data_IF_400779218603
#
_entry.id   IF_400779218603
#
_cell.length_a   1.000
_cell.length_b   1.000
_cell.length_c   1.000
_cell.angle_alpha   90.00
_cell.angle_beta   90.00
_cell.angle_gamma   90.00
#
_symmetry.space_group_name_H-M   'P 1'
#
loop_
_entity.id
_entity.type
_entity.pdbx_description
1 polymer ?
#
# COMPACT_ATOMS: atom_id res chain seq x y z
N UNK A 1 14.29 30.70 -2.19
CA UNK A 1 15.10 30.03 -1.51
C UNK A 1 15.21 28.35 -1.94
N UNK A 2 15.79 27.71 -2.84
CA UNK A 2 16.39 26.69 -3.29
C UNK A 2 15.97 25.41 -2.33
N UNK A 3 15.14 24.40 -1.79
CA UNK A 3 15.18 23.42 -0.84
C UNK A 3 16.41 22.73 -1.26
N UNK A 4 17.26 22.87 -0.37
CA UNK A 4 18.61 21.61 -0.42
C UNK A 4 18.14 20.20 -0.49
N UNK A 5 18.35 19.57 -1.48
CA UNK A 5 18.00 18.61 -2.00
C UNK A 5 19.29 17.78 -1.70
N UNK A 6 19.03 17.40 0.14
CA UNK A 6 19.67 16.66 0.56
C UNK A 6 20.33 15.23 0.19
N UNK A 7 20.68 15.06 -0.72
CA UNK A 7 21.42 13.52 -1.56
C UNK A 7 21.12 12.49 -0.47
N UNK A 8 19.85 12.21 -0.28
CA UNK A 8 19.89 10.72 0.43
C UNK A 8 20.74 9.72 -0.11
N UNK A 9 21.28 8.78 0.66
CA UNK A 9 22.33 7.77 0.64
C UNK A 9 21.36 6.52 -0.42
N UNK A 10 21.89 6.46 -1.42
CA UNK A 10 21.18 5.44 -2.00
C UNK A 10 20.68 4.05 -1.10
N UNK A 11 19.80 3.06 -1.10
CA UNK A 11 19.98 1.80 -0.35
C UNK A 11 20.64 0.78 -1.13
N UNK A 12 21.69 -0.03 -0.73
CA UNK A 12 22.74 -1.16 -1.56
C UNK A 12 21.71 -2.01 -2.59
N UNK A 13 20.50 -2.70 -2.00
CA UNK A 13 19.48 -3.42 -2.51
C UNK A 13 18.03 -3.26 -1.79
N UNK A 14 17.13 -2.68 -2.39
CA UNK A 14 15.59 -2.54 -2.28
C UNK A 14 15.10 -3.70 -2.67
N UNK A 15 13.86 -4.32 -1.81
CA UNK A 15 13.07 -5.38 -2.32
C UNK A 15 11.62 -4.18 -2.79
N UNK A 16 11.28 -4.56 -4.15
CA UNK A 16 9.53 -4.34 -4.48
C UNK A 16 8.45 -5.35 -4.78
N UNK A 17 7.91 -6.00 -3.89
CA UNK A 17 6.88 -7.43 -3.79
C UNK A 17 5.68 -6.56 -4.66
N UNK A 18 5.19 -7.54 -5.61
CA UNK A 18 4.03 -7.11 -5.99
C UNK A 18 4.22 -6.30 -7.42
N UNK A 19 5.56 -6.71 -8.26
CA UNK A 19 6.20 -5.73 -9.19
C UNK A 19 5.48 -5.65 -10.70
N UNK A 20 4.59 -7.09 -10.54
CA UNK A 20 3.62 -7.33 -11.75
C UNK A 20 2.83 -6.00 -11.91
N UNK A 21 1.91 -6.10 -10.78
CA UNK A 21 1.03 -4.84 -10.31
C UNK A 21 0.85 -4.12 -10.87
N UNK A 22 -0.40 -3.22 -11.14
CA UNK A 22 -0.40 -1.60 -11.30
C UNK A 22 0.27 -0.98 -10.99
N UNK A 23 0.30 -1.00 -10.10
CA UNK A 23 1.17 0.09 -8.49
C UNK A 23 3.00 -0.50 -8.63
N UNK A 24 3.03 -1.65 -8.81
CA UNK A 24 4.33 -2.32 -8.84
C UNK A 24 5.04 -1.84 -9.92
N UNK A 25 4.16 -1.43 -11.41
CA UNK A 25 4.96 -1.17 -12.33
C UNK A 25 5.80 0.26 -12.27
N UNK A 26 4.26 1.12 -11.60
CA UNK A 26 4.91 2.49 -11.29
C UNK A 26 5.99 2.56 -10.57
N UNK A 27 5.93 1.62 -9.13
CA UNK A 27 7.18 1.76 -8.09
C UNK A 27 8.47 1.07 -9.33
N UNK A 28 8.11 0.21 -10.02
CA UNK A 28 9.71 -0.29 -10.54
C UNK A 28 10.55 1.05 -11.19
N UNK A 29 9.80 1.98 -11.83
CA UNK A 29 9.97 2.94 -12.59
C UNK A 29 10.75 3.75 -11.55
N UNK A 30 9.91 4.27 -10.53
CA UNK A 30 10.08 5.32 -9.80
C UNK A 30 11.24 5.21 -8.06
N UNK A 31 11.52 3.82 -7.99
CA UNK A 31 12.38 3.54 -6.82
C UNK A 31 13.88 3.08 -7.53
N UNK A 32 14.16 3.09 -8.95
CA UNK A 32 15.37 2.65 -9.09
C UNK A 32 16.20 3.81 -8.61
N UNK A 33 16.29 5.05 -8.55
CA UNK A 33 17.32 6.22 -8.63
C UNK A 33 17.48 6.14 -7.17
N UNK A 34 16.55 5.16 -5.72
CA UNK A 34 16.37 5.12 -4.38
C UNK A 34 17.80 4.28 -3.87
N UNK A 35 18.35 3.20 -4.84
CA UNK A 35 18.92 2.20 -4.67
C UNK A 35 19.79 1.54 -6.10
N UNK A 36 21.21 0.87 -5.29
CA UNK A 36 22.01 0.20 -6.21
C UNK A 36 21.38 -0.74 -6.99
N UNK A 37 20.72 -1.45 -6.28
CA UNK A 37 20.07 -2.90 -6.90
C UNK A 37 18.43 -3.06 -6.66
N UNK A 38 17.51 -2.81 -7.52
CA UNK A 38 16.32 -2.75 -7.31
C UNK A 38 15.86 -4.77 -7.42
N UNK A 39 15.88 -5.08 -6.57
CA UNK A 39 14.72 -6.40 -6.67
C UNK A 39 13.54 -7.03 -6.97
N UNK A 40 12.87 -7.06 -7.76
CA UNK A 40 11.69 -7.03 -7.81
C UNK A 40 11.18 -8.51 -7.83
N UNK A 41 10.00 -8.94 -7.27
CA UNK A 41 9.54 -9.99 -7.35
C UNK A 41 7.79 -9.81 -7.23
N UNK A 42 7.38 -10.62 -7.82
CA UNK A 42 5.69 -10.99 -8.04
C UNK A 42 5.92 -12.54 -8.06
N UNK A 43 4.47 -13.34 -8.40
CA UNK A 43 4.37 -14.42 -8.74
C UNK A 43 3.79 -14.66 -10.02
N UNK A 44 3.46 -13.56 -10.38
CA UNK A 44 3.20 -13.42 -12.20
C UNK A 44 4.81 -13.20 -13.06
N UNK A 45 4.98 -13.61 -14.17
CA UNK A 45 5.84 -13.35 -14.95
C UNK A 45 5.73 -11.61 -14.97
N UNK A 46 7.55 -11.02 -14.96
CA UNK A 46 7.66 -9.84 -15.29
C UNK A 46 8.79 -9.53 -16.16
N UNK A 47 8.57 -8.35 -16.74
CA UNK A 47 9.54 -7.90 -17.82
C UNK A 47 10.71 -8.14 -17.38
N UNK A 48 11.76 -8.75 -18.13
CA UNK A 48 13.47 -8.96 -17.70
C UNK A 48 14.15 -7.53 -16.88
N UNK A 49 15.13 -8.12 -16.47
CA UNK A 49 15.77 -6.90 -15.55
C UNK A 49 16.38 -6.23 -16.94
N UNK A 50 16.09 -4.51 -16.63
CA UNK A 50 16.79 -3.67 -17.73
C UNK A 50 18.30 -3.96 -17.63
N UNK A 51 18.89 -3.89 -16.32
CA UNK A 51 20.56 -3.52 -16.26
C UNK A 51 20.89 -4.21 -15.27
N UNK A 52 21.80 -4.29 -15.01
CA UNK A 52 22.62 -4.76 -13.29
C UNK A 52 22.27 -4.21 -12.12
N UNK A 53 20.85 -3.42 -12.52
CA UNK A 53 20.75 -2.04 -11.41
C UNK A 53 19.21 -3.27 -11.14
N UNK A 54 19.08 -4.16 -11.57
CA UNK A 54 17.59 -5.00 -11.57
C UNK A 54 18.22 -6.09 -11.34
N UNK A 55 17.40 -6.64 -10.34
CA UNK A 55 16.80 -8.26 -9.77
C UNK A 55 15.65 -8.76 -10.25
N UNK A 56 15.39 -9.66 -11.18
CA UNK A 56 14.25 -10.35 -11.22
C UNK A 56 14.16 -11.76 -11.11
N UNK A 57 12.83 -11.75 -9.80
CA UNK A 57 12.74 -12.84 -8.81
C UNK A 57 11.25 -13.69 -8.66
N UNK A 58 10.72 -14.40 -9.63
CA UNK A 58 9.56 -14.94 -9.37
C UNK A 58 9.59 -15.68 -8.12
N UNK A 59 8.26 -15.39 -7.37
CA UNK A 59 8.06 -15.33 -5.81
C UNK A 59 6.95 -15.71 -5.23
N UNK A 60 6.35 -17.11 -4.79
CA UNK A 60 5.27 -16.81 -3.97
C UNK A 60 5.31 -16.78 -2.83
N UNK A 61 4.48 -16.12 -2.38
CA UNK A 61 4.75 -15.26 -0.93
C UNK A 61 4.00 -16.45 0.31
N UNK A 62 3.20 -17.63 -0.59
CA UNK A 62 2.82 -18.66 0.55
C UNK A 62 4.31 -19.60 0.70
N UNK A 63 5.51 -19.41 0.15
CA UNK A 63 6.29 -20.30 0.59
C UNK A 63 7.49 -19.51 1.39
N UNK A 64 7.29 -20.06 2.31
CA UNK A 64 8.03 -19.24 3.62
C UNK A 64 9.83 -19.69 3.04
N UNK A 65 9.77 -20.74 2.00
CA UNK A 65 11.50 -20.52 1.95
C UNK A 65 11.97 -19.96 0.47
N UNK A 66 11.11 -19.98 -0.24
CA UNK A 66 11.31 -18.54 -1.58
C UNK A 66 11.55 -17.07 -0.94
N UNK A 67 10.31 -17.22 0.28
CA UNK A 67 10.49 -15.62 0.48
C UNK A 67 12.04 -15.28 1.48
N UNK A 68 12.23 -16.50 2.36
CA UNK A 68 13.32 -16.28 2.84
C UNK A 68 14.07 -15.79 2.01
N UNK A 69 15.03 -16.72 0.99
CA UNK A 69 15.76 -16.61 -0.21
C UNK A 69 15.69 -15.44 -0.88
N UNK A 70 14.70 -14.43 -1.14
CA UNK A 70 13.73 -13.45 -1.44
C UNK A 70 14.49 -12.14 -0.89
N UNK A 71 14.46 -12.01 0.46
CA UNK A 71 14.48 -10.84 1.47
C UNK A 71 16.37 -10.92 1.79
N UNK A 72 16.77 -11.92 1.15
CA UNK A 72 18.48 -12.24 1.60
C UNK A 72 19.35 -11.38 0.83
N UNK A 73 20.24 -10.06 1.86
CA UNK A 73 20.66 -8.96 1.50
C UNK A 73 20.25 -7.87 1.42
N UNK A 74 18.76 -7.86 1.47
CA UNK A 74 18.11 -6.30 1.26
C UNK A 74 18.03 -5.43 2.52
N UNK A 75 18.12 -4.04 2.41
CA UNK A 75 18.33 -3.50 3.15
C UNK A 75 16.91 -2.59 3.38
N UNK A 76 16.08 -2.55 2.67
CA UNK A 76 14.38 -2.30 3.00
C UNK A 76 13.42 -3.23 2.05
N UNK A 77 12.54 -3.52 2.59
CA UNK A 77 11.16 -3.72 1.91
C UNK A 77 10.06 -2.56 1.44
N UNK A 78 9.38 -2.44 0.08
CA UNK A 78 8.39 -2.04 -0.23
C UNK A 78 6.98 -3.48 -0.45
N UNK A 79 6.62 -3.72 0.40
CA UNK A 79 5.85 -5.06 0.21
C UNK A 79 4.24 -4.59 -0.55
N UNK A 80 4.43 -4.51 -1.74
CA UNK A 80 2.69 -4.60 -2.44
C UNK A 80 2.35 -5.76 -3.06
N UNK A 81 3.04 -6.71 -2.57
CA UNK A 81 2.72 -8.45 -2.70
C UNK A 81 1.44 -8.74 -2.59
N UNK A 82 0.74 -9.56 -2.93
CA UNK A 82 -0.74 -10.13 -2.32
C UNK A 82 -1.73 -10.31 -3.36
N UNK A 83 -3.39 -10.53 -2.49
CA UNK A 83 -4.18 -10.62 -3.55
C UNK A 83 -4.88 -9.00 -3.36
N UNK A 84 -4.98 -8.00 -3.97
CA UNK A 84 -5.42 -6.98 -4.08
C UNK A 84 -7.28 -6.23 -4.56
N UNK A 85 -7.67 -7.38 -4.63
CA UNK A 85 -9.05 -6.97 -4.47
C UNK A 85 -9.98 -8.29 -3.69
N UNK A 86 -11.17 -8.08 -3.25
CA UNK A 86 -12.07 -9.18 -2.68
C UNK A 86 -11.88 -10.76 -3.14
N UNK A 87 -11.83 -11.49 -2.58
CA UNK A 87 -12.17 -13.20 -2.85
C UNK A 87 -11.99 -13.74 -1.73
N UNK A 88 -12.60 -15.09 -2.41
CA UNK A 88 -12.63 -16.54 -0.96
C UNK A 88 -11.25 -16.25 -0.04
N UNK A 89 -11.89 -16.50 1.36
CA UNK A 89 -10.87 -16.44 1.87
C UNK A 89 -9.12 -17.20 2.35
N UNK A 90 -9.44 -18.54 0.97
CA UNK A 90 -8.17 -19.82 1.00
C UNK A 90 -7.45 -18.78 -0.14
N UNK A 91 -7.91 -18.19 -1.11
CA UNK A 91 -7.23 -17.21 -1.73
C UNK A 91 -6.20 -16.38 -1.31
N UNK A 92 -6.79 -15.44 -0.36
CA UNK A 92 -6.85 -14.49 0.35
C UNK A 92 -5.17 -15.23 1.63
N UNK A 93 -5.86 -16.43 1.84
CA UNK A 93 -5.05 -17.06 3.11
C UNK A 93 -3.22 -17.25 2.56
N UNK A 94 -3.05 -17.64 1.69
CA UNK A 94 -2.01 -17.82 1.45
C UNK A 94 -0.84 -16.53 1.55
N UNK A 95 -0.98 -15.93 -0.11
CA UNK A 95 -0.45 -14.26 -0.10
C UNK A 95 -0.54 -13.50 1.26
N UNK A 96 -1.63 -13.21 1.44
CA UNK A 96 -1.98 -11.88 2.46
C UNK A 96 -1.68 -12.11 4.01
N UNK A 97 -2.28 -13.63 4.44
CA UNK A 97 -2.12 -13.58 6.09
C UNK A 97 -0.26 -14.32 6.54
N UNK A 98 -0.37 -15.26 5.27
CA UNK A 98 0.97 -16.09 5.64
C UNK A 98 2.52 -15.90 4.51
N UNK A 99 1.84 -14.81 4.03
CA UNK A 99 2.84 -13.91 2.88
C UNK A 99 3.48 -12.98 3.60
N UNK A 100 2.43 -12.00 4.34
CA UNK A 100 2.79 -10.83 5.30
C UNK A 100 3.82 -11.44 6.76
N UNK A 101 3.69 -13.12 7.44
CA UNK A 101 4.19 -12.87 8.23
C UNK A 101 5.62 -13.59 7.72
N UNK A 102 5.71 -14.27 6.18
CA UNK A 102 7.04 -14.63 5.81
C UNK A 102 7.86 -13.68 5.73
N UNK A 103 7.24 -12.49 4.87
CA UNK A 103 7.91 -11.48 4.95
C UNK A 103 8.66 -10.69 6.24
N UNK A 104 8.02 -10.63 7.72
CA UNK A 104 9.01 -10.05 8.30
C UNK A 104 9.45 -11.01 9.40
N UNK A 105 9.01 -12.62 9.30
CA UNK A 105 9.79 -13.23 9.67
C UNK A 105 11.29 -13.54 9.04
N UNK A 106 11.52 -12.87 7.56
CA UNK A 106 12.70 -13.02 6.46
C UNK A 106 13.44 -11.87 6.84
N UNK A 107 12.58 -10.44 6.98
CA UNK A 107 13.34 -9.35 7.58
C UNK A 107 13.73 -9.27 8.68
N UNK A 108 13.09 -10.25 10.23
CA UNK A 108 13.82 -9.89 11.52
C UNK A 108 14.93 -11.37 10.96
N UNK A 109 14.90 -12.11 10.56
CA UNK A 109 16.25 -12.87 10.18
C UNK A 109 17.51 -12.47 9.66
N UNK A 110 17.45 -11.70 8.36
CA UNK A 110 17.97 -11.00 7.87
C UNK A 110 18.49 -9.38 7.98
N UNK A 111 17.65 -9.01 9.10
CA UNK A 111 17.98 -7.74 9.74
C UNK A 111 17.82 -6.49 9.21
N UNK A 112 16.86 -6.94 7.99
CA UNK A 112 16.25 -5.72 7.75
C UNK A 112 15.39 -4.86 8.89
N UNK A 113 15.24 -3.53 8.40
CA UNK A 113 15.39 -2.51 9.60
C UNK A 113 13.80 -1.38 9.58
N UNK A 114 13.50 -1.90 7.90
CA UNK A 114 12.83 -0.82 7.33
C UNK A 114 11.54 -1.40 6.42
N UNK A 115 10.22 -1.44 6.27
CA UNK A 115 9.26 -2.33 5.90
C UNK A 115 8.11 -1.15 5.66
N UNK A 116 8.04 -0.81 3.82
CA UNK A 116 6.60 0.19 3.32
C UNK A 116 5.70 -1.24 3.54
N UNK A 117 4.45 -1.20 3.66
CA UNK A 117 3.31 -2.25 3.56
C UNK A 117 1.78 -1.34 2.89
N UNK A 118 1.93 -1.89 1.38
CA UNK A 118 0.59 -1.66 1.28
C UNK A 118 -0.04 -2.06 1.93
N UNK A 119 -0.90 -1.22 3.10
CA UNK A 119 -2.26 -1.51 3.63
C UNK A 119 -3.46 -1.15 2.69
N UNK A 120 -4.71 -0.57 3.36
CA UNK A 120 -5.58 -0.34 2.19
C UNK A 120 -7.12 0.75 3.42
N UNK A 121 -7.45 1.24 2.15
CA UNK A 121 -8.53 2.13 2.85
C UNK A 121 -9.88 0.72 3.58
N UNK A 122 -9.93 -0.31 3.11
CA UNK A 122 -10.74 -1.34 3.10
C UNK A 122 -10.41 -2.17 5.08
N UNK A 123 -9.26 -1.57 5.65
CA UNK A 123 -9.24 -1.79 6.93
C UNK A 123 -10.41 -1.31 7.38
N UNK A 124 -10.87 0.14 6.89
CA UNK A 124 -11.97 0.85 7.50
C UNK A 124 -13.19 1.01 7.16
N UNK A 125 -13.48 0.49 6.33
CA UNK A 125 -14.31 0.37 4.63
C UNK A 125 -15.66 0.23 5.31
N UNK A 126 -16.03 0.07 6.23
CA UNK A 126 -17.37 0.28 7.17
C UNK A 126 -17.76 1.19 7.81
N UNK A 127 -16.73 2.12 7.45
CA UNK A 127 -17.23 3.64 8.38
C UNK A 127 -18.11 4.25 7.01
N UNK A 128 -18.74 5.42 7.45
CA UNK A 128 -19.73 6.11 6.30
C UNK A 128 -19.22 7.04 5.73
N UNK A 129 -19.46 7.82 4.47
CA UNK A 129 -18.91 8.87 3.81
C UNK A 129 -19.31 10.05 4.50
N UNK A 130 -19.70 10.06 5.47
CA UNK A 130 -20.35 11.62 5.95
C UNK A 130 -19.70 11.07 7.52
N UNK A 131 -18.56 9.91 7.77
CA UNK A 131 -17.97 10.17 9.08
C UNK A 131 -16.29 10.24 8.43
N UNK A 132 -15.43 11.97 9.49
CA UNK A 132 -14.41 12.16 9.61
C UNK A 132 -13.74 10.83 10.41
N UNK A 133 -12.84 10.13 10.07
CA UNK A 133 -11.73 9.84 10.71
C UNK A 133 -10.40 9.29 10.66
N UNK A 134 -9.62 9.06 11.74
CA UNK A 134 -8.00 9.13 11.49
C UNK A 134 -7.51 7.77 11.34
N UNK A 135 -6.35 7.75 11.84
CA UNK A 135 -5.10 6.37 11.61
C UNK A 135 -5.75 5.75 12.81
N UNK A 136 -6.68 6.29 14.34
CA UNK A 136 -6.26 5.44 15.60
C UNK A 136 -7.62 5.42 15.98
N UNK A 137 -8.52 5.44 14.55
CA UNK A 137 -10.12 5.04 14.68
C UNK A 137 -10.03 3.29 14.40
N UNK A 138 -10.86 2.69 15.47
CA UNK A 138 -11.28 1.34 15.35
C UNK A 138 -11.04 0.98 13.95
N UNK A 139 -10.69 -0.51 13.68
CA UNK A 139 -10.61 -0.82 12.15
C UNK A 139 -11.98 -1.24 12.41
N UNK A 140 -12.65 -1.38 11.13
CA UNK A 140 -13.97 -1.71 10.35
C UNK A 140 -13.63 -2.66 9.05
N UNK A 141 -12.84 -3.62 8.94
CA UNK A 141 -12.52 -4.08 8.04
C UNK A 141 -14.13 -4.41 7.24
N UNK A 142 -13.81 -3.95 5.28
CA UNK A 142 -15.21 -4.00 4.78
C UNK A 142 -15.40 -5.90 4.14
N UNK A 143 -14.29 -6.62 4.24
CA UNK A 143 -14.00 -7.94 3.66
C UNK A 143 -12.62 -9.07 3.75
N UNK A 144 -12.54 -9.94 3.54
CA UNK A 144 -11.46 -10.22 3.81
C UNK A 144 -10.58 -10.02 3.54
N UNK A 145 -10.46 -9.69 1.89
CA UNK A 145 -9.27 -8.45 1.52
C UNK A 145 -8.58 -7.63 2.78
N UNK A 146 -9.69 -6.56 3.69
CA UNK A 146 -9.50 -5.65 4.26
C UNK A 146 -9.56 -6.08 5.79
N UNK A 147 -9.51 -7.28 5.90
CA UNK A 147 -9.25 -8.14 7.29
C UNK A 147 -7.94 -8.73 7.41
N UNK A 148 -7.02 -9.18 6.11
CA UNK A 148 -5.90 -9.16 6.09
C UNK A 148 -5.05 -8.26 5.88
N UNK A 149 -5.52 -7.05 5.33
CA UNK A 149 -4.76 -5.88 5.94
C UNK A 149 -4.36 -5.20 7.06
N UNK A 150 -5.62 -5.23 7.82
CA UNK A 150 -6.07 -5.09 9.26
C UNK A 150 -4.68 -5.97 9.95
N UNK A 151 -4.54 -7.31 9.76
CA UNK A 151 -3.59 -8.38 9.99
C UNK A 151 -2.43 -7.59 9.61
N UNK A 152 -2.18 -7.46 8.62
CA UNK A 152 -0.87 -7.35 8.44
C UNK A 152 -0.34 -5.46 8.66
N UNK A 153 -1.51 -4.39 9.10
CA UNK A 153 -0.89 -3.79 10.48
C UNK A 153 -1.06 -3.95 11.88
N UNK A 154 -1.37 -5.16 12.16
CA UNK A 154 -0.78 -5.89 13.20
C UNK A 154 0.23 -6.17 13.53
N UNK A 155 0.77 -7.27 12.29
CA UNK A 155 2.17 -7.82 12.57
C UNK A 155 2.99 -6.69 12.40
N UNK A 156 2.99 -5.64 11.67
CA UNK A 156 3.90 -4.43 11.70
C UNK A 156 4.12 -4.23 12.93
N UNK A 157 3.21 -3.73 13.80
CA UNK A 157 3.30 -3.48 15.34
C UNK A 157 4.04 -4.26 15.99
N UNK A 158 3.91 -5.47 16.31
CA UNK A 158 4.31 -6.47 16.89
C UNK A 158 5.62 -6.75 16.33
N UNK A 159 6.20 -6.71 15.17
CA UNK A 159 7.72 -6.64 15.30
C UNK A 159 8.12 -5.74 15.39
N UNK A 160 7.60 -4.62 15.30
CA UNK A 160 8.24 -3.14 15.58
C UNK A 160 8.43 -3.00 17.21
N UNK A 161 7.39 -3.63 17.80
CA UNK A 161 7.55 -3.51 19.22
C UNK A 161 8.66 -4.80 19.92
N UNK A 162 9.13 -5.86 19.02
CA UNK A 162 9.34 -7.00 19.40
C UNK A 162 10.87 -6.89 18.86
N UNK A 163 11.15 -6.30 17.69
CA UNK A 163 12.78 -6.53 17.07
C UNK A 163 12.83 -5.40 16.56
N UNK A 164 12.30 -4.21 16.90
CA UNK A 164 12.72 -3.18 15.95
C UNK A 164 12.75 -2.53 14.79
N UNK A 165 11.46 -3.36 13.56
CA UNK A 165 11.45 -3.45 12.20
C UNK A 165 10.32 -2.31 12.37
N UNK A 166 11.18 -1.26 11.95
CA UNK A 166 9.96 0.09 11.33
C UNK A 166 9.31 0.11 10.27
N UNK A 167 8.10 0.44 10.63
CA UNK A 167 6.76 0.16 9.41
C UNK A 167 5.82 1.30 9.12
N UNK A 168 6.38 1.56 8.02
CA UNK A 168 4.69 2.89 7.47
C UNK A 168 4.02 1.47 6.96
N UNK A 169 2.87 1.73 7.17
CA UNK A 169 1.60 1.15 6.87
C UNK A 169 1.13 2.32 6.16
N UNK A 170 0.68 2.31 4.82
CA UNK A 170 -0.44 3.07 3.86
C UNK A 170 -1.46 2.33 3.53
N UNK A 171 -2.62 3.15 4.39
CA UNK A 171 -3.74 2.92 3.62
C UNK A 171 -3.90 3.37 2.59
N UNK A 172 -3.26 3.00 1.60
CA UNK A 172 -4.11 3.34 0.22
C UNK A 172 -5.51 3.54 -0.03
N UNK A 173 -5.47 4.49 -0.42
CA UNK A 173 -7.08 5.15 -1.16
C UNK A 173 -7.39 4.25 -2.50
N UNK A 174 -7.76 5.05 -3.33
CA UNK A 174 -8.05 4.77 -4.93
C UNK A 174 -6.41 5.07 -5.92
N UNK A 175 -5.82 4.04 -5.89
CA UNK A 175 -4.63 4.82 -6.81
C UNK A 175 -4.53 4.65 -8.31
N UNK A 176 -5.30 5.14 -9.29
CA UNK A 176 -5.23 4.90 -10.91
C UNK A 176 -4.96 6.51 -11.60
N UNK A 177 -4.22 5.78 -12.61
CA UNK A 177 -3.90 7.21 -13.53
C UNK A 177 -5.26 8.20 -13.27
N UNK A 178 -6.49 8.01 -13.20
CA UNK A 178 -7.59 8.71 -12.59
C UNK A 178 -8.73 8.00 -11.59
N UNK A 179 -9.36 9.01 -10.78
CA UNK A 179 -10.69 8.78 -10.30
C UNK A 179 -11.84 7.72 -11.20
N UNK A 180 -11.90 6.79 -11.06
CA UNK A 180 -13.40 6.03 -12.10
C UNK A 180 -14.32 6.28 -11.26
N UNK A 181 -14.90 7.01 -10.38
CA UNK A 181 -16.09 7.23 -9.90
C UNK A 181 -16.33 8.03 -8.90
N UNK A 182 -17.25 8.78 -8.43
CA UNK A 182 -17.67 9.83 -7.64
C UNK A 182 -16.72 9.56 -6.23
N UNK A 183 -16.84 8.49 -6.03
CA UNK A 183 -16.19 8.28 -4.54
C UNK A 183 -14.67 8.11 -4.52
N UNK A 184 -14.53 8.18 -5.62
CA UNK A 184 -13.14 7.88 -5.58
C UNK A 184 -12.11 9.58 -5.35
N UNK A 185 -13.47 10.72 -5.67
CA UNK A 185 -12.79 11.86 -5.87
C UNK A 185 -12.17 12.45 -4.28
N UNK A 186 -12.91 11.57 -3.13
CA UNK A 186 -12.31 11.66 -2.18
C UNK A 186 -11.69 10.86 -1.49
N UNK A 187 -10.87 9.54 -2.63
CA UNK A 187 -9.94 8.59 -1.90
C UNK A 187 -9.09 8.36 -3.18
N UNK A 188 -8.94 9.44 -4.08
CA UNK A 188 -7.88 8.98 -5.13
C UNK A 188 -6.31 9.39 -4.69
N UNK A 189 -5.38 9.05 -5.18
CA UNK A 189 -3.86 8.92 -4.67
C UNK A 189 -3.22 8.66 -6.17
N UNK A 190 -2.85 10.04 -6.38
CA UNK A 190 -2.45 9.81 -7.85
C UNK A 190 -0.88 8.90 -7.59
N UNK A 191 -0.26 8.59 -8.99
CA UNK A 191 0.82 7.65 -8.91
C UNK A 191 2.33 8.91 -8.38
N UNK A 192 2.00 9.81 -8.90
CA UNK A 192 2.98 11.14 -8.29
C UNK A 192 3.52 11.10 -6.72
N UNK A 193 2.27 11.20 -6.25
CA UNK A 193 2.18 11.64 -4.83
C UNK A 193 2.31 9.83 -4.01
N UNK A 194 1.61 9.14 -4.62
CA UNK A 194 2.37 7.44 -3.95
C UNK A 194 3.79 7.39 -4.10
N UNK A 195 4.04 8.39 -4.75
CA UNK A 195 5.97 7.99 -5.16
C UNK A 195 6.47 8.61 -4.18
N UNK A 196 6.04 9.63 -3.99
CA UNK A 196 6.57 10.63 -3.12
C UNK A 196 5.96 10.43 -1.69
N UNK A 197 5.06 9.39 -1.18
CA UNK A 197 4.46 8.69 0.11
C UNK A 197 5.51 7.94 0.44
N UNK A 198 6.24 7.33 -0.81
CA UNK A 198 6.78 5.82 -0.37
C UNK A 198 8.43 6.28 -0.19
N UNK A 199 8.66 7.21 -1.18
CA UNK A 199 9.95 7.92 -0.71
C UNK A 199 9.91 8.15 0.79
N UNK A 200 9.36 9.06 1.40
CA UNK A 200 9.19 9.88 2.61
C UNK A 200 9.48 8.92 3.83
N UNK A 201 8.56 7.60 3.24
CA UNK A 201 8.19 6.20 4.15
C UNK A 201 9.77 5.69 3.89
N UNK A 202 10.59 5.78 3.33
CA UNK A 202 11.87 5.01 3.40
C UNK A 202 12.71 5.89 3.87
N UNK A 203 12.74 7.67 4.00
CA UNK A 203 13.45 7.78 4.49
C UNK A 203 13.26 8.59 5.46
N UNK A 204 12.32 8.89 6.16
CA UNK A 204 12.02 9.62 7.28
C UNK A 204 13.03 8.55 8.24
N UNK A 205 13.74 9.34 9.31
CA UNK A 205 14.27 8.14 10.91
C UNK A 205 12.75 8.18 11.55
N UNK A 206 12.71 7.36 12.99
CA UNK A 206 12.21 7.01 13.59
C UNK A 206 10.77 7.44 13.29
N UNK A 207 10.50 6.39 12.06
CA UNK A 207 9.03 6.22 11.68
C UNK A 207 8.38 5.06 12.66
N UNK A 208 9.05 3.84 13.29
CA UNK A 208 8.54 3.21 14.61
C UNK A 208 7.32 2.62 13.30
N UNK A 209 5.77 2.24 14.15
CA UNK A 209 5.19 1.96 13.89
C UNK A 209 3.86 2.90 13.62
N UNK A 210 3.87 3.35 12.15
CA UNK A 210 3.18 4.37 11.88
C UNK A 210 2.48 3.99 10.96
N UNK A 211 0.89 4.53 10.95
CA UNK A 211 -0.14 3.96 9.94
C UNK A 211 -0.55 5.69 9.10
N UNK A 212 -0.67 5.74 7.94
CA UNK A 212 -0.74 6.46 7.08
C UNK A 212 -2.37 6.48 6.08
N UNK A 213 -2.77 7.39 5.79
CA UNK A 213 -3.90 7.38 4.25
C UNK A 213 -2.44 7.63 2.85
N UNK A 214 -3.04 6.85 2.53
CA UNK A 214 -2.67 7.22 1.13
C UNK A 214 -3.54 8.27 -0.11
N UNK A 215 -3.36 9.35 0.17
CA UNK A 215 -4.48 9.94 -0.56
C UNK A 215 -3.67 11.40 -1.00
N UNK A 216 -4.04 11.62 -2.20
CA UNK A 216 -3.75 13.15 -2.79
C UNK A 216 -4.63 14.52 -1.88
N UNK A 217 -4.32 15.85 -2.33
CA UNK A 217 -5.14 16.65 -2.01
C UNK A 217 -6.10 17.30 -2.53
N UNK A 218 -7.09 16.17 -2.37
CA UNK A 218 -8.12 16.12 -2.91
C UNK A 218 -9.16 16.99 -2.09
N UNK A 219 -10.15 17.85 -2.45
CA UNK A 219 -10.76 18.91 -2.10
C UNK A 219 -11.87 18.11 -0.87
N UNK A 220 -12.19 16.87 -1.25
CA UNK A 220 -13.10 16.13 -0.11
C UNK A 220 -12.20 15.22 0.14
N UNK A 221 -11.89 15.02 1.39
CA UNK A 221 -11.13 13.72 2.04
C UNK A 221 -12.17 13.41 3.23
N UNK A 222 -12.52 11.86 3.79
CA UNK A 222 -12.69 11.59 5.12
C UNK A 222 -11.87 11.18 5.90
N UNK A 223 -10.81 11.30 5.79
CA UNK A 223 -9.12 11.03 6.29
C UNK A 223 -8.90 12.12 6.86
N UNK A 224 -8.29 12.24 8.37
CA UNK A 224 -7.63 13.20 9.19
C UNK A 224 -6.40 12.72 8.77
N UNK A 225 -5.09 13.24 8.01
CA UNK A 225 -4.04 12.48 7.26
C UNK A 225 -3.17 12.96 8.62
N UNK A 226 -3.10 13.90 10.04
CA UNK A 226 -2.47 14.69 10.48
C UNK A 226 -0.68 13.82 10.81
N UNK A 227 -0.87 12.74 10.56
CA UNK A 227 -0.24 11.53 10.57
C UNK A 227 1.27 11.82 9.83
N UNK A 228 0.88 11.61 8.65
CA UNK A 228 1.55 11.85 7.40
C UNK A 228 2.54 12.91 7.64
N UNK A 229 2.30 14.18 8.54
CA UNK A 229 3.13 14.67 8.62
C UNK A 229 4.81 14.87 8.95
N UNK A 230 4.18 13.22 10.09
CA UNK A 230 5.56 12.95 10.46
C UNK A 230 6.66 12.78 9.33
N UNK A 231 6.09 12.01 8.43
CA UNK A 231 6.71 12.07 7.18
C UNK A 231 7.19 13.27 6.22
N UNK A 232 6.67 13.87 6.41
CA UNK A 232 6.94 15.25 5.48
C UNK A 232 5.83 15.48 4.63
N UNK A 233 5.13 14.43 4.15
CA UNK A 233 4.39 13.82 2.79
C UNK A 233 3.22 15.61 2.42
N UNK A 234 3.32 15.65 1.83
CA UNK A 234 2.55 16.98 1.45
C UNK A 234 2.26 16.41 -0.13
N UNK A 235 1.46 16.40 -0.60
CA UNK A 235 0.22 15.83 -2.11
C UNK A 235 0.31 16.74 -2.48
N UNK A 236 0.30 16.90 -3.72
CA UNK A 236 0.50 17.74 -4.80
C UNK A 236 -0.67 17.71 -5.91
N UNK A 237 -1.63 17.04 -6.12
CA UNK A 237 -2.42 16.32 -7.14
C UNK A 237 -3.46 16.39 -6.31
N UNK A 238 -4.57 16.88 -6.80
CA UNK A 238 -6.13 16.35 -6.90
C UNK A 238 -6.75 16.02 -8.03
N UNK A 239 -7.98 15.64 -7.77
CA UNK A 239 -9.00 14.60 -8.24
C UNK A 239 -9.89 15.95 -8.77
N UNK A 240 -9.54 16.78 -8.07
CA UNK A 240 -10.63 17.69 -8.67
C UNK A 240 -10.80 18.23 -10.35
N UNK A 241 -9.58 17.95 -10.85
CA UNK A 241 -9.18 17.86 -12.15
C UNK A 241 -10.00 17.08 -13.24
N UNK A 242 -10.50 16.69 -12.84
CA UNK A 242 -11.47 15.14 -13.31
C UNK A 242 -12.98 15.23 -13.09
N UNK A 243 -13.20 16.24 -12.26
CA UNK A 243 -14.87 16.62 -11.59
C UNK A 243 -15.78 16.53 -12.60
N UNK A 244 -15.61 17.24 -14.02
CA UNK A 244 -16.05 17.62 -14.89
C UNK A 244 -16.53 15.87 -15.65
N UNK A 245 -15.66 15.26 -16.12
CA UNK A 245 -15.39 13.88 -16.06
C UNK A 245 -16.21 12.80 -15.33
N UNK A 246 -16.64 12.47 -13.50
CA UNK A 246 -16.99 11.87 -13.23
C UNK A 246 -18.51 12.28 -13.03
N UNK A 247 -18.55 13.33 -13.03
CA UNK A 247 -19.84 14.36 -12.62
C UNK A 247 -21.50 14.00 -14.02
N UNK A 248 -20.83 13.86 -14.98
CA UNK A 248 -21.18 13.24 -16.15
C UNK A 248 -21.22 11.92 -16.13
N UNK A 249 -20.97 11.10 -14.59
CA UNK A 249 -21.53 9.48 -15.29
C UNK A 249 -22.80 9.84 -14.23
N UNK A 250 -23.67 8.50 -14.49
CA UNK A 250 -24.87 8.41 -13.92
C UNK A 250 -24.92 8.08 -12.66
N UNK A 251 -26.14 8.56 -12.11
CA UNK A 251 -25.88 8.14 -10.51
C UNK A 251 -25.77 7.01 -10.19
N UNK A 252 -25.88 6.60 -9.17
CA UNK A 252 -26.15 5.47 -8.23
C UNK A 252 -27.37 5.56 -7.34
N UNK A 253 -27.67 4.75 -7.43
CA UNK A 253 -28.94 4.52 -6.17
C UNK A 253 -28.53 4.79 -4.86
N UNK A 254 -29.47 5.58 -4.51
CA UNK A 254 -28.92 7.14 -3.02
C UNK A 254 -28.82 5.76 -1.89
N UNK A 255 -29.32 4.62 -1.58
CA UNK A 255 -29.37 3.54 -0.64
C UNK A 255 -27.89 2.20 -1.01
N UNK A 256 -27.57 2.48 -2.39
CA UNK A 256 -26.30 1.70 -2.93
C UNK A 256 -25.64 1.73 -1.61
N UNK A 257 -25.17 0.50 -0.97
CA UNK A 257 -24.26 0.29 -0.35
C UNK A 257 -22.52 1.31 -0.33
N UNK A 258 -22.51 1.00 -1.93
CA UNK A 258 -21.41 1.73 -1.81
C UNK A 258 -21.06 2.93 -2.54
N UNK A 259 -22.10 3.58 -2.37
CA UNK A 259 -21.96 5.54 -2.02
C UNK A 259 -22.40 5.65 0.08
N UNK A 260 -22.67 4.66 -0.07
CA UNK A 260 -22.92 5.00 1.77
C UNK A 260 -21.62 5.02 2.60
N UNK A 261 -20.73 3.81 2.24
CA UNK A 261 -19.85 3.31 3.24
C UNK A 261 -18.38 4.12 2.16
N UNK A 262 -17.18 4.32 3.04
CA UNK A 262 -16.02 4.53 2.44
C UNK A 262 -14.91 3.61 1.67
N UNK A 263 -15.30 2.38 2.17
CA UNK A 263 -15.50 0.91 1.37
C UNK A 263 -15.52 0.76 -0.12
N UNK A 264 -16.45 1.57 -0.28
CA UNK A 264 -17.26 1.95 -1.93
C UNK A 264 -17.73 -0.20 -2.07
N UNK A 265 -17.88 -0.55 -3.40
CA UNK A 265 -18.59 -2.00 -3.78
C UNK A 265 -18.01 -3.14 -3.03
N UNK A 266 -16.64 -2.62 -2.16
CA UNK A 266 -16.38 -4.17 -1.45
C UNK A 266 -17.40 -4.47 -0.13
N UNK A 267 -17.88 -3.06 0.04
CA UNK A 267 -19.15 -4.15 1.42
C UNK A 267 -20.17 -4.32 0.89
N UNK A 268 -20.16 -5.22 -0.02
CA UNK A 268 -21.21 -5.39 -0.82
C UNK A 268 -20.78 -6.85 -1.57
N UNK A 269 -19.55 -7.19 -1.14
CA UNK A 269 -18.94 -8.19 -2.70
C UNK A 269 -19.08 -9.39 -1.27
N UNK A 270 -19.36 -10.40 -1.92
CA UNK A 270 -19.59 -11.85 -1.31
C UNK A 270 -21.45 -11.83 -0.63
N UNK A 271 -21.40 -12.60 0.46
CA UNK A 271 -20.54 -13.64 0.72
C UNK A 271 -20.21 -15.06 -0.87
N UNK A 272 -18.93 -15.17 -0.55
CA UNK A 272 -18.74 -16.28 -1.74
C UNK A 272 -19.13 -17.52 -1.11
N UNK A 273 -20.23 -17.96 -1.85
CA UNK A 273 -21.05 -18.56 -1.35
C UNK A 273 -20.28 -20.23 -1.68
N UNK A 274 -20.58 -21.36 -0.41
CA UNK A 274 -20.45 -22.46 -0.51
C UNK A 274 -20.97 -22.95 -1.92
N UNK A 275 -20.24 -23.22 -2.78
CA UNK A 275 -20.44 -23.92 -3.61
C UNK A 275 -19.09 -25.16 -3.58
#
# INVERSE_FOLDING_TARGET
MASAHTTQTPFNRLLLTGAAGGLGKVLRETLRPHTKVLRLSDIAEMAPAVDGSEEVQVCDLADKNAVHQLVEGVDAIVHFGGVSVERPFEEILGANICGVFHIYEAARRHGVKRVIFASSNHVIGFYKQTETIDAHSPRRPDSYYGLSKSYGEDMASFYFDRYGIETVSIRIGSSFAEPQNRRMMSTWLSFADLTQLIERSLYTPDVGHTVVYGVSDNNTVWWDNRLASKLDYKPKDSSEVFREKVDAQPLSAADDPAMLYQGGAFVASGPFGDQ
#
